data_IF_577476138538
#
_entry.id   IF_577476138538
#
_cell.length_a   1.000
_cell.length_b   1.000
_cell.length_c   1.000
_cell.angle_alpha   90.00
_cell.angle_beta   90.00
_cell.angle_gamma   90.00
#
_symmetry.space_group_name_H-M   'P 1'
#
loop_
_entity.id
_entity.type
_entity.pdbx_description
1 polymer ?
#
# COMPACT_ATOMS: atom_id res chain seq x y z
N UNK A 1 19.49 0.31 20.77
CA UNK A 1 20.41 -0.92 21.08
C UNK A 1 21.59 -1.05 22.34
N UNK A 2 22.72 -0.14 21.51
CA UNK A 2 23.89 -0.23 22.17
C UNK A 2 23.53 0.07 23.54
N UNK A 3 23.09 0.82 24.64
CA UNK A 3 22.52 1.33 25.44
C UNK A 3 22.30 0.08 26.11
N UNK A 4 21.25 -0.61 25.70
CA UNK A 4 21.00 -2.21 26.68
C UNK A 4 21.82 -3.35 26.25
N UNK A 5 22.78 -3.37 25.48
CA UNK A 5 24.01 -4.30 25.00
C UNK A 5 24.79 -4.03 26.17
N UNK A 6 25.10 -2.42 26.49
CA UNK A 6 26.11 -2.08 27.93
C UNK A 6 25.40 -2.45 28.94
N UNK A 7 24.06 -3.83 29.16
CA UNK A 7 23.68 -3.40 30.54
C UNK A 7 22.97 -2.49 31.04
N UNK A 8 22.56 -1.33 30.24
CA UNK A 8 21.69 -0.51 31.01
C UNK A 8 20.33 -0.74 31.04
N UNK A 9 19.56 -0.53 32.39
CA UNK A 9 18.30 -1.11 32.44
C UNK A 9 17.09 0.17 31.77
N UNK A 10 15.97 -0.71 31.30
CA UNK A 10 14.93 -0.42 30.48
C UNK A 10 14.75 1.12 31.12
N UNK A 11 14.96 2.02 32.39
CA UNK A 11 14.18 3.38 32.90
C UNK A 11 15.90 4.19 32.32
N UNK A 12 16.89 3.90 32.66
CA UNK A 12 17.96 4.64 32.07
C UNK A 12 18.14 4.68 30.89
N UNK A 13 17.58 4.09 29.73
CA UNK A 13 17.43 3.81 28.28
C UNK A 13 16.14 5.23 27.98
N UNK A 14 15.49 4.85 28.39
CA UNK A 14 13.85 5.64 28.55
C UNK A 14 14.79 7.53 28.80
N UNK A 15 14.83 7.81 30.36
CA UNK A 15 15.37 8.98 30.56
C UNK A 15 16.66 9.31 29.40
N UNK A 16 17.64 8.65 29.36
CA UNK A 16 19.00 9.12 28.18
C UNK A 16 18.52 9.43 26.85
N UNK A 17 17.48 8.37 26.34
CA UNK A 17 17.02 8.73 24.86
C UNK A 17 15.62 9.67 24.78
N UNK A 18 14.93 10.08 26.02
CA UNK A 18 13.82 11.10 26.39
C UNK A 18 12.92 10.09 25.03
N UNK A 19 13.23 8.88 25.09
CA UNK A 19 11.77 8.19 24.97
C UNK A 19 10.94 7.47 26.04
N UNK A 20 9.42 7.21 25.46
CA UNK A 20 8.51 6.44 26.69
C UNK A 20 9.75 5.11 26.69
N UNK A 21 9.22 4.30 28.21
CA UNK A 21 9.54 2.96 28.53
C UNK A 21 9.16 1.69 27.86
N UNK A 22 7.67 2.80 27.33
CA UNK A 22 6.79 1.41 26.52
C UNK A 22 7.64 1.22 25.29
N UNK A 23 8.15 2.14 24.59
CA UNK A 23 8.81 2.21 23.45
C UNK A 23 10.21 1.44 23.01
N UNK A 24 10.70 1.95 24.47
CA UNK A 24 12.27 1.51 24.97
C UNK A 24 12.05 -0.44 25.06
N UNK A 25 10.80 -0.39 25.61
CA UNK A 25 10.87 -2.44 25.95
C UNK A 25 10.46 -2.66 24.35
N UNK A 26 8.92 -1.91 23.60
CA UNK A 26 9.43 -2.40 21.92
C UNK A 26 10.39 -2.85 21.18
N UNK A 27 11.18 -1.78 21.36
CA UNK A 27 12.28 -1.46 20.44
C UNK A 27 13.43 -3.23 21.05
N UNK A 28 13.62 -3.45 22.64
CA UNK A 28 14.51 -4.42 23.24
C UNK A 28 13.97 -5.71 22.86
N UNK A 29 12.40 -5.87 22.80
CA UNK A 29 11.82 -7.25 22.09
C UNK A 29 11.73 -7.51 20.99
N UNK A 30 11.73 -6.22 19.64
CA UNK A 30 11.78 -6.07 18.72
C UNK A 30 13.51 -6.96 17.80
N UNK A 31 14.31 -6.16 18.86
CA UNK A 31 15.88 -6.66 18.73
C UNK A 31 16.02 -7.77 18.96
N UNK A 32 15.68 -8.52 20.16
CA UNK A 32 15.87 -9.78 20.89
C UNK A 32 15.50 -10.94 19.83
N UNK A 33 14.17 -10.52 19.07
CA UNK A 33 13.58 -11.94 18.16
C UNK A 33 14.13 -11.79 16.87
N UNK A 34 14.51 -10.47 16.10
CA UNK A 34 15.05 -10.69 14.70
C UNK A 34 16.29 -9.97 14.87
N UNK A 35 17.24 -9.36 15.82
CA UNK A 35 18.31 -8.38 15.93
C UNK A 35 18.55 -7.11 15.74
N UNK A 36 19.00 -6.90 14.72
CA UNK A 36 19.57 -5.62 13.95
C UNK A 36 18.86 -5.06 13.11
N UNK A 37 18.29 -6.32 12.54
CA UNK A 37 17.68 -6.39 10.88
C UNK A 37 15.93 -5.70 11.19
N UNK A 38 15.59 -6.37 12.51
CA UNK A 38 14.31 -6.26 13.18
C UNK A 38 14.05 -4.82 13.69
N UNK A 39 15.10 -4.03 13.60
CA UNK A 39 14.97 -2.37 14.01
C UNK A 39 14.96 -1.63 12.48
N UNK A 40 15.86 -2.07 11.31
CA UNK A 40 15.43 -1.39 10.15
C UNK A 40 13.86 -1.01 10.10
N UNK A 41 13.75 0.40 9.41
CA UNK A 41 12.26 1.24 9.28
C UNK A 41 11.96 0.37 7.91
N UNK A 42 11.44 -0.65 7.92
CA UNK A 42 10.95 -0.81 6.48
C UNK A 42 9.25 0.14 5.89
N UNK A 43 9.71 0.68 4.85
CA UNK A 43 8.96 1.69 4.23
C UNK A 43 7.70 0.62 4.03
N UNK A 44 6.52 1.06 4.46
CA UNK A 44 5.07 0.43 4.70
C UNK A 44 4.79 0.04 3.31
N UNK A 45 4.21 -1.36 3.18
CA UNK A 45 4.29 -1.26 1.34
C UNK A 45 2.52 -0.02 1.41
N UNK A 46 2.53 0.40 0.38
CA UNK A 46 1.85 1.31 -0.03
C UNK A 46 0.65 0.68 0.11
N UNK A 47 -0.62 1.61 -0.66
CA UNK A 47 -1.63 0.74 -0.83
C UNK A 47 -1.63 -0.31 -1.81
N UNK A 48 -2.12 -1.75 -0.83
CA UNK A 48 -2.62 -2.80 -2.00
C UNK A 48 -3.07 -2.10 -3.51
N UNK A 49 -2.50 -2.38 -5.15
CA UNK A 49 -2.90 -2.33 -5.81
C UNK A 49 -4.61 -3.44 -5.92
N UNK A 50 -5.29 -3.14 -6.63
CA UNK A 50 -7.03 -3.08 -6.98
C UNK A 50 -6.57 -3.94 -7.80
N UNK A 51 -6.08 -3.87 -9.25
CA UNK A 51 -5.77 -4.15 -10.34
C UNK A 51 -4.76 -5.10 -10.20
N UNK A 52 -4.69 -6.72 -10.64
CA UNK A 52 -2.73 -7.10 -11.07
C UNK A 52 -2.74 -6.46 -12.59
N UNK A 53 -1.40 -6.71 -12.62
CA UNK A 53 -0.63 -6.04 -13.82
C UNK A 53 -1.18 -6.56 -14.83
N UNK A 54 -1.83 -8.16 -14.99
CA UNK A 54 -2.38 -8.12 -16.43
C UNK A 54 -3.20 -7.64 -16.79
N UNK A 55 -4.33 -7.15 -15.73
CA UNK A 55 -5.66 -6.65 -15.50
C UNK A 55 -5.66 -5.27 -16.29
N UNK A 56 -4.62 -4.96 -15.98
CA UNK A 56 -3.89 -3.13 -15.91
C UNK A 56 -4.00 -3.18 -17.62
N UNK A 57 -2.67 -4.23 -17.54
CA UNK A 57 -2.63 -4.20 -19.46
C UNK A 57 -3.88 -4.36 -20.05
N UNK A 58 -4.63 -4.91 -19.84
CA UNK A 58 -5.95 -5.22 -20.64
C UNK A 58 -7.22 -3.94 -20.57
N UNK A 59 -7.15 -3.54 -19.50
CA UNK A 59 -7.95 -2.16 -19.34
C UNK A 59 -6.98 -1.39 -20.21
N UNK A 60 -5.92 -1.30 -19.66
CA UNK A 60 -5.50 0.01 -21.21
C UNK A 60 -5.71 -0.58 -22.13
N UNK A 61 -5.48 -1.89 -22.56
CA UNK A 61 -5.56 -2.05 -24.06
C UNK A 61 -7.00 -1.89 -24.87
N UNK A 62 -8.19 -1.89 -23.66
CA UNK A 62 -9.46 -1.83 -24.43
C UNK A 62 -9.78 -0.32 -24.40
N UNK A 63 -9.24 0.21 -23.41
CA UNK A 63 -9.24 1.96 -23.62
C UNK A 63 -8.61 2.58 -24.86
N UNK A 64 -7.71 1.69 -25.01
CA UNK A 64 -6.85 2.66 -26.07
C UNK A 64 -7.24 2.09 -27.55
N UNK A 65 -7.62 1.00 -27.48
CA UNK A 65 -8.04 0.61 -28.78
C UNK A 65 -9.83 0.66 -29.70
N UNK A 66 -10.46 0.60 -28.53
CA UNK A 66 -12.07 0.44 -28.35
C UNK A 66 -12.77 1.97 -27.82
N UNK A 67 -14.02 1.94 -28.67
CA UNK A 67 -15.19 2.54 -27.99
C UNK A 67 -15.67 2.47 -26.82
N UNK A 68 -16.13 3.29 -25.65
CA UNK A 68 -16.74 2.83 -25.05
C UNK A 68 -18.54 2.00 -25.09
N UNK A 69 -18.77 1.74 -26.34
CA UNK A 69 -20.09 1.42 -27.23
C UNK A 69 -19.24 -0.18 -27.44
N UNK A 70 -17.98 -0.39 -28.12
CA UNK A 70 -17.75 -1.49 -28.75
C UNK A 70 -17.12 -1.84 -27.56
N UNK A 71 -16.52 -1.49 -26.31
CA UNK A 71 -16.62 -2.01 -24.72
C UNK A 71 -18.00 -2.89 -24.28
N UNK A 72 -19.19 -2.45 -25.11
CA UNK A 72 -20.44 -2.80 -24.15
C UNK A 72 -20.87 -1.67 -22.90
N UNK A 73 -19.97 -0.66 -22.42
CA UNK A 73 -20.01 -0.16 -21.20
C UNK A 73 -20.75 1.32 -21.30
N UNK A 74 -21.08 1.69 -22.60
CA UNK A 74 -21.60 3.00 -23.08
C UNK A 74 -22.38 3.57 -24.29
N UNK A 75 -22.67 4.19 -24.42
CA UNK A 75 -23.20 4.78 -25.80
C UNK A 75 -22.59 5.98 -26.64
N UNK A 76 -21.20 6.63 -25.68
CA UNK A 76 -20.46 7.60 -26.17
C UNK A 76 -19.19 6.99 -26.88
N UNK A 77 -18.63 7.70 -28.25
CA UNK A 77 -17.35 7.60 -28.44
C UNK A 77 -16.26 7.62 -27.64
N UNK A 78 -16.38 8.41 -26.25
CA UNK A 78 -15.42 9.10 -25.63
C UNK A 78 -15.68 8.20 -24.13
N UNK A 79 -14.31 7.97 -23.60
CA UNK A 79 -14.12 7.35 -22.55
C UNK A 79 -14.61 8.53 -21.14
N UNK A 80 -15.14 7.73 -20.06
CA UNK A 80 -15.05 8.59 -19.07
C UNK A 80 -14.50 7.66 -17.85
N UNK A 81 -13.89 8.25 -16.69
CA UNK A 81 -13.56 7.58 -15.64
C UNK A 81 -14.73 6.77 -14.78
N UNK A 82 -15.99 7.12 -15.07
CA UNK A 82 -17.28 5.97 -14.95
C UNK A 82 -17.65 5.12 -15.84
N UNK A 83 -17.00 5.05 -17.28
CA UNK A 83 -17.40 4.23 -17.79
C UNK A 83 -16.06 3.03 -17.55
N UNK A 84 -14.65 3.53 -17.39
CA UNK A 84 -13.62 2.85 -17.22
C UNK A 84 -14.12 1.94 -15.68
N UNK A 85 -14.83 2.91 -14.89
CA UNK A 85 -15.34 2.10 -12.89
C UNK A 85 -15.74 0.89 -13.46
N UNK A 86 -17.05 1.52 -14.79
CA UNK A 86 -17.99 0.05 -14.86
C UNK A 86 -17.50 -1.26 -15.53
N UNK A 87 -16.59 -0.85 -16.87
CA UNK A 87 -15.73 -1.77 -17.62
C UNK A 87 -14.91 -2.70 -16.76
N UNK A 88 -14.27 -2.24 -15.62
CA UNK A 88 -13.39 -2.72 -14.41
C UNK A 88 -14.40 -3.68 -13.29
N UNK A 89 -16.09 -2.96 -13.04
CA UNK A 89 -16.35 -3.54 -11.97
C UNK A 89 -17.08 -4.99 -12.81
N UNK A 90 -17.72 -4.98 -14.11
CA UNK A 90 -18.24 -5.65 -15.00
C UNK A 90 -17.43 -6.89 -15.32
N UNK A 91 -15.76 -6.92 -15.66
CA UNK A 91 -14.88 -7.34 -15.97
C UNK A 91 -13.84 -8.17 -14.94
N UNK A 92 -13.75 -7.61 -14.28
CA UNK A 92 -12.61 -7.79 -13.01
C UNK A 92 -13.42 -8.23 -11.49
N UNK A 93 -14.85 -7.49 -11.24
CA UNK A 93 -15.84 -7.81 -9.94
C UNK A 93 -14.70 -6.63 -8.82
N UNK A 94 -13.47 -5.85 -9.49
CA UNK A 94 -13.16 -4.60 -8.89
C UNK A 94 -14.46 -3.61 -8.84
N UNK A 95 -14.62 -2.93 -7.74
CA UNK A 95 -14.85 -1.56 -7.71
C UNK A 95 -13.80 -0.67 -7.16
N UNK A 96 -13.94 0.47 -8.44
CA UNK A 96 -13.45 1.99 -8.16
C UNK A 96 -13.99 3.16 -7.90
N UNK A 97 -13.60 3.89 -7.38
CA UNK A 97 -14.03 4.83 -7.04
C UNK A 97 -13.36 6.44 -8.47
N UNK A 98 -14.38 7.01 -8.94
CA UNK A 98 -14.24 7.91 -10.06
C UNK A 98 -12.76 8.39 -9.96
N UNK A 99 -12.33 8.68 -9.00
CA UNK A 99 -11.37 9.20 -8.57
C UNK A 99 -10.04 8.78 -8.11
N UNK A 100 -9.66 7.34 -7.76
CA UNK A 100 -9.02 6.38 -8.04
C UNK A 100 -9.06 5.65 -9.37
N UNK A 101 -9.34 5.99 -10.33
CA UNK A 101 -9.54 5.55 -11.99
C UNK A 101 -8.86 6.78 -12.60
N UNK A 102 -8.67 7.89 -12.29
CA UNK A 102 -8.13 8.97 -12.81
C UNK A 102 -6.35 8.73 -11.99
N UNK A 103 -6.54 8.71 -10.86
CA UNK A 103 -4.65 8.46 -10.37
C UNK A 103 -4.51 7.05 -10.77
#
# INVERSE_FOLDING_TARGET
MLLYLEGRSRREISEVLHIPRRTVSGYISLYTEGGAEALLIRKQPGRTRFLTDGQEKELFHIISTCTPEEAGVGVFANWTALLACRLVEERFRVKFSERGMRD
#
